data_IF_385148104983
#
_entry.id   IF_385148104983
#
_cell.length_a   1.000
_cell.length_b   1.000
_cell.length_c   1.000
_cell.angle_alpha   90.00
_cell.angle_beta   90.00
_cell.angle_gamma   90.00
#
_symmetry.space_group_name_H-M   'P 1'
#
loop_
_entity.id
_entity.type
_entity.pdbx_description
1 polymer ?
#
# COMPACT_ATOMS: atom_id res chain seq x y z
N UNK A 1 -13.36 -3.61 -28.17
CA UNK A 1 -12.08 -2.67 -27.92
C UNK A 1 -11.75 -3.37 -26.13
N UNK A 2 -11.04 -3.63 -25.77
CA UNK A 2 -9.86 -4.12 -24.37
C UNK A 2 -9.62 -2.60 -24.07
N UNK A 3 -10.02 -2.38 -22.85
CA UNK A 3 -8.89 -1.36 -22.02
C UNK A 3 -7.60 -1.88 -21.56
N UNK A 4 -6.66 -1.11 -21.91
CA UNK A 4 -5.36 -1.34 -22.15
C UNK A 4 -4.30 -1.21 -20.96
N UNK A 5 -3.45 -1.49 -19.92
CA UNK A 5 -2.62 -1.00 -19.71
C UNK A 5 -1.16 -1.07 -20.08
N UNK A 6 -0.24 0.07 -20.35
CA UNK A 6 1.30 -0.16 -20.79
C UNK A 6 1.91 -0.76 -19.37
N UNK A 7 2.91 -1.36 -19.71
CA UNK A 7 3.49 -1.67 -18.38
C UNK A 7 4.38 -0.65 -18.21
N UNK A 8 5.06 0.20 -18.66
CA UNK A 8 5.86 1.38 -18.27
C UNK A 8 5.09 2.43 -18.00
N UNK A 9 3.95 2.31 -18.18
CA UNK A 9 3.02 3.72 -17.78
C UNK A 9 3.10 4.11 -15.74
N UNK A 10 2.98 3.24 -15.77
CA UNK A 10 2.10 3.29 -13.99
C UNK A 10 3.12 2.40 -13.27
N UNK A 11 4.17 2.11 -13.66
CA UNK A 11 4.97 1.36 -12.50
C UNK A 11 4.90 0.02 -12.32
N UNK A 12 4.77 -0.69 -13.06
CA UNK A 12 3.78 -2.17 -12.91
C UNK A 12 5.16 -2.53 -11.85
N UNK A 13 4.48 -3.32 -10.80
CA UNK A 13 5.51 -3.83 -9.54
C UNK A 13 5.88 -5.03 -9.42
N UNK A 14 6.56 -5.27 -8.69
CA UNK A 14 6.88 -6.53 -8.43
C UNK A 14 6.15 -7.60 -7.30
N UNK A 15 5.04 -6.26 -6.67
CA UNK A 15 4.11 -6.76 -5.76
C UNK A 15 3.09 -5.78 -5.66
N UNK A 16 1.73 -5.63 -5.85
CA UNK A 16 0.35 -5.60 -5.65
C UNK A 16 -0.61 -5.64 -4.90
N UNK A 17 -0.94 -5.37 -4.03
CA UNK A 17 -2.43 -5.54 -3.16
C UNK A 17 -3.15 -4.31 -3.99
N UNK A 18 -4.02 -4.79 -4.21
CA UNK A 18 -5.46 -4.46 -5.05
C UNK A 18 -6.32 -3.99 -4.13
N UNK A 19 -7.29 -3.27 -3.91
CA UNK A 19 -8.73 -3.24 -3.14
C UNK A 19 -9.88 -2.70 -4.08
N UNK A 20 -11.32 -3.47 -4.03
CA UNK A 20 -12.21 -2.96 -4.62
C UNK A 20 -12.64 -1.62 -3.56
N UNK A 21 -12.64 -0.52 -4.15
CA UNK A 21 -13.38 0.48 -3.25
C UNK A 21 -15.34 0.35 -4.08
N UNK A 22 -16.24 -0.41 -3.71
CA UNK A 22 -17.53 -0.85 -3.55
C UNK A 22 -18.28 0.69 -3.57
N UNK A 23 -18.00 0.75 -2.78
CA UNK A 23 -18.33 2.82 -2.87
C UNK A 23 -18.51 3.07 -3.65
N UNK A 24 -17.66 3.58 -4.19
CA UNK A 24 -17.33 4.72 -5.42
C UNK A 24 -16.75 3.81 -6.57
N UNK A 25 -17.26 2.79 -6.73
CA UNK A 25 -16.69 1.60 -8.17
C UNK A 25 -15.31 1.86 -8.38
N UNK A 26 -14.47 1.70 -7.84
CA UNK A 26 -12.90 2.29 -8.17
C UNK A 26 -12.15 0.91 -7.81
N UNK A 27 -10.98 0.64 -8.70
CA UNK A 27 -10.03 -0.19 -7.92
C UNK A 27 -8.78 0.63 -7.83
N UNK A 28 -8.07 0.62 -6.26
CA UNK A 28 -7.03 1.28 -5.64
C UNK A 28 -6.36 0.46 -5.42
N UNK A 29 -4.83 0.60 -5.82
CA UNK A 29 -3.56 -0.18 -5.52
C UNK A 29 -2.54 0.85 -4.88
N UNK A 30 -1.72 0.42 -3.90
CA UNK A 30 -0.55 0.68 -3.42
C UNK A 30 0.35 -0.11 -3.90
N UNK A 31 1.42 0.21 -5.11
CA UNK A 31 2.26 -0.59 -5.86
C UNK A 31 3.72 -0.16 -5.45
N UNK A 32 4.51 -1.43 -4.93
CA UNK A 32 5.58 -0.86 -4.74
C UNK A 32 6.88 -1.22 -5.59
N UNK A 33 7.63 -0.40 -6.12
CA UNK A 33 9.34 -0.74 -6.49
C UNK A 33 10.10 -0.39 -6.48
N UNK A 34 11.37 -1.46 -6.76
CA UNK A 34 12.83 -1.13 -6.37
C UNK A 34 13.26 -0.15 -7.84
N UNK A 35 13.73 1.07 -7.08
CA UNK A 35 14.09 2.09 -8.05
C UNK A 35 15.88 2.65 -7.67
N UNK A 36 16.38 1.12 -7.72
CA UNK A 36 17.94 1.34 -7.40
C UNK A 36 18.62 1.37 -5.93
N UNK A 37 19.06 2.83 -5.71
CA UNK A 37 18.83 3.19 -3.70
C UNK A 37 17.60 2.99 -3.44
N UNK A 38 16.96 3.20 -3.81
CA UNK A 38 15.28 4.02 -2.74
C UNK A 38 14.20 2.95 -3.50
N UNK A 39 13.45 2.19 -2.61
CA UNK A 39 12.35 1.83 -2.65
C UNK A 39 11.56 2.72 -2.24
N UNK A 40 10.63 3.08 -4.18
CA UNK A 40 9.17 3.61 -3.72
C UNK A 40 7.80 3.31 -3.65
N UNK A 41 7.09 3.53 -3.55
CA UNK A 41 5.21 2.97 -4.03
C UNK A 41 4.84 3.95 -4.55
N UNK A 42 3.48 3.93 -5.41
CA UNK A 42 2.71 4.44 -6.28
C UNK A 42 1.37 3.86 -5.74
N UNK A 43 0.56 5.42 -6.05
CA UNK A 43 -1.10 5.40 -5.23
C UNK A 43 -1.28 5.43 -6.34
N UNK A 44 -1.95 4.32 -6.99
CA UNK A 44 -2.79 4.18 -8.08
C UNK A 44 -3.95 3.96 -7.91
N UNK A 45 -5.24 4.81 -8.49
CA UNK A 45 -6.87 4.38 -8.75
C UNK A 45 -7.27 4.37 -10.04
N UNK A 46 -8.43 3.71 -10.60
CA UNK A 46 -9.03 3.32 -11.48
C UNK A 46 -10.09 3.16 -11.14
N UNK A 47 -11.13 3.92 -12.42
CA UNK A 47 -12.28 4.48 -12.45
C UNK A 47 -12.99 3.00 -13.05
N UNK A 48 -13.87 2.06 -12.63
CA UNK A 48 -14.10 1.32 -13.27
C UNK A 48 -15.62 1.54 -14.35
N UNK A 49 -16.34 2.92 -14.21
CA UNK A 49 -17.17 3.46 -14.75
C UNK A 49 -16.51 3.40 -16.33
N UNK A 50 -14.95 3.38 -16.44
CA UNK A 50 -14.68 4.20 -17.95
C UNK A 50 -14.66 2.63 -18.49
N UNK A 51 -14.37 1.74 -18.14
CA UNK A 51 -13.94 0.20 -18.55
C UNK A 51 -15.32 0.41 -20.26
N UNK A 52 -14.40 0.00 -21.38
CA UNK A 52 -14.73 -0.01 -22.30
C UNK A 52 -15.52 1.26 -23.26
N UNK A 53 -15.30 2.15 -22.42
CA UNK A 53 -15.42 3.62 -22.98
C UNK A 53 -13.93 4.69 -22.97
N UNK A 54 -12.94 4.08 -22.08
CA UNK A 54 -11.90 4.61 -22.87
C UNK A 54 -10.95 3.53 -23.25
N UNK A 55 -9.18 3.96 -23.80
CA UNK A 55 -8.06 2.89 -23.64
C UNK A 55 -7.24 2.47 -22.31
N UNK A 56 -7.79 3.95 -21.66
CA UNK A 56 -7.16 3.84 -20.03
C UNK A 56 -8.40 3.94 -18.75
N UNK A 57 -8.23 3.64 -18.03
CA UNK A 57 -9.61 3.59 -16.72
C UNK A 57 -8.47 4.43 -15.58
N UNK A 58 -7.03 4.70 -15.31
CA UNK A 58 -6.50 5.22 -14.50
C UNK A 58 -6.75 6.64 -14.09
N UNK A 59 -7.35 7.19 -13.12
CA UNK A 59 -7.79 8.51 -12.56
C UNK A 59 -6.80 8.82 -11.97
N UNK A 60 -6.49 8.21 -10.99
CA UNK A 60 -4.93 9.21 -10.23
C UNK A 60 -4.01 8.23 -10.31
N UNK A 61 -2.86 8.99 -10.26
CA UNK A 61 -1.24 8.57 -9.98
C UNK A 61 -0.38 9.39 -9.29
N UNK A 62 -0.36 8.84 -7.92
CA UNK A 62 0.61 9.20 -7.26
C UNK A 62 2.34 8.60 -6.56
N UNK A 63 3.45 9.08 -6.61
CA UNK A 63 4.41 8.79 -6.21
C UNK A 63 4.21 8.78 -4.25
N UNK A 64 4.46 7.90 -3.86
CA UNK A 64 5.13 7.88 -2.55
C UNK A 64 6.52 7.59 -2.43
N UNK A 65 7.35 8.40 -1.90
CA UNK A 65 8.93 8.68 -1.80
C UNK A 65 9.10 7.73 -0.26
N UNK A 66 10.66 6.96 -0.77
CA UNK A 66 11.27 6.82 0.32
C UNK A 66 10.65 5.77 0.96
N UNK A 67 9.83 4.94 0.51
CA UNK A 67 8.89 3.90 1.38
C UNK A 67 9.67 2.55 1.89
N UNK A 68 10.78 2.52 1.58
CA UNK A 68 12.07 1.12 1.72
C UNK A 68 11.98 0.65 3.31
N UNK A 69 11.67 1.38 4.09
CA UNK A 69 11.14 0.91 6.16
C UNK A 69 10.02 0.32 6.16
N UNK A 70 9.20 0.30 5.07
CA UNK A 70 7.81 -0.03 5.35
C UNK A 70 7.19 -1.48 4.71
N UNK A 71 7.59 -2.38 5.83
CA UNK A 71 7.19 -4.18 5.72
C UNK A 71 5.60 -4.33 4.86
N UNK A 72 4.58 -3.60 4.65
CA UNK A 72 3.34 -3.83 4.24
C UNK A 72 2.88 -2.32 3.90
N UNK A 73 1.92 -2.37 3.08
CA UNK A 73 0.98 -1.07 2.23
C UNK A 73 -0.08 -2.12 1.75
N UNK A 74 -1.07 -1.28 2.06
CA UNK A 74 -2.48 -1.73 1.44
C UNK A 74 -3.59 -0.15 1.44
N UNK A 75 -4.19 0.09 0.76
CA UNK A 75 -5.04 0.99 1.19
C UNK A 75 -6.65 0.47 1.87
N UNK A 76 -6.44 1.39 2.75
CA UNK A 76 -7.90 1.23 3.48
C UNK A 76 -9.32 2.38 2.98
N UNK A 77 -10.07 1.35 2.52
CA UNK A 77 -10.94 2.14 2.13
C UNK A 77 -12.31 3.10 3.07
N UNK A 78 -12.14 2.14 4.21
CA UNK A 78 -12.61 3.17 4.83
C UNK A 78 -12.21 4.51 5.54
N UNK A 79 -11.14 4.67 5.53
CA UNK A 79 -10.22 5.94 6.07
C UNK A 79 -9.63 6.62 4.62
N UNK A 80 -9.92 6.24 3.76
CA UNK A 80 -9.07 6.74 2.59
C UNK A 80 -8.07 6.77 2.22
N UNK A 81 -6.85 6.14 2.86
CA UNK A 81 -5.69 6.24 3.16
C UNK A 81 -4.97 4.53 3.12
N UNK A 82 -3.52 5.10 3.10
CA UNK A 82 -2.87 3.95 2.87
C UNK A 82 -2.24 3.20 4.68
N UNK A 83 -3.00 2.06 4.72
CA UNK A 83 -2.23 1.40 5.84
C UNK A 83 -1.02 0.34 5.94
N UNK A 84 -0.21 1.26 6.71
CA UNK A 84 1.55 0.78 6.10
C UNK A 84 1.84 -0.04 7.63
N UNK A 85 3.03 -0.87 7.63
CA UNK A 85 3.62 -1.17 8.94
C UNK A 85 4.77 -1.36 8.25
N UNK A 86 5.43 -0.96 9.92
CA UNK A 86 7.32 0.03 10.22
C UNK A 86 7.56 -1.07 11.39
N UNK A 87 8.81 -1.33 11.34
CA UNK A 87 9.90 -1.76 12.32
C UNK A 87 11.03 -0.61 12.63
N UNK A 88 10.87 0.49 14.03
CA UNK A 88 11.83 0.88 13.90
C UNK A 88 13.29 0.73 13.81
N UNK A 89 14.56 0.50 13.15
CA UNK A 89 15.05 -0.25 13.00
C UNK A 89 16.23 0.66 13.92
N UNK A 90 16.42 1.63 14.52
CA UNK A 90 16.97 2.09 15.59
C UNK A 90 16.61 2.86 17.43
N UNK A 91 14.93 2.79 17.68
CA UNK A 91 15.06 3.19 18.60
C UNK A 91 14.39 2.17 19.44
N UNK A 92 13.71 0.88 19.09
CA UNK A 92 13.29 0.15 19.51
C UNK A 92 12.89 -1.32 18.21
N UNK A 93 12.98 -2.40 18.51
CA UNK A 93 12.43 -2.82 16.69
C UNK A 93 10.77 -3.77 17.36
N UNK A 94 10.40 -2.18 17.88
CA UNK A 94 8.58 -2.77 17.85
C UNK A 94 8.20 -2.32 16.45
N UNK A 95 7.13 -3.42 16.54
CA UNK A 95 6.14 -3.37 15.06
C UNK A 95 5.21 -2.20 15.35
N UNK A 96 4.32 -1.92 14.45
CA UNK A 96 3.79 -0.85 14.68
C UNK A 96 3.04 -0.55 12.99
N UNK A 97 1.77 -0.42 13.53
CA UNK A 97 0.98 -0.19 12.54
C UNK A 97 0.51 1.82 12.01
N UNK A 98 0.55 2.05 11.21
CA UNK A 98 0.41 3.59 10.65
C UNK A 98 -0.15 3.91 9.72
N UNK A 99 -0.75 5.06 9.77
CA UNK A 99 -1.63 5.27 8.21
C UNK A 99 -0.63 6.40 7.63
N UNK A 100 -0.64 6.52 6.48
CA UNK A 100 0.02 7.03 5.37
C UNK A 100 -1.00 8.07 4.60
N UNK A 101 -1.00 9.23 4.38
CA UNK A 101 -2.16 10.07 3.26
C UNK A 101 -1.18 9.90 1.49
N UNK A 102 -2.39 9.14 1.04
CA UNK A 102 -2.03 8.69 -0.59
C UNK A 102 -1.06 9.91 -1.53
N UNK A 103 -1.71 11.68 -0.92
CA UNK A 103 -1.07 12.81 -1.56
C UNK A 103 -0.34 13.06 -1.00
N UNK A 104 -0.21 13.23 0.74
CA UNK A 104 0.94 13.82 0.89
C UNK A 104 2.08 13.20 1.46
N UNK A 105 1.93 11.96 1.23
CA UNK A 105 2.98 11.06 2.14
C UNK A 105 3.37 10.79 3.30
N UNK A 106 2.52 12.23 4.34
CA UNK A 106 2.21 12.16 5.61
C UNK A 106 2.03 10.81 6.46
N UNK A 107 2.63 10.93 7.40
CA UNK A 107 2.67 9.61 8.51
C UNK A 107 1.84 10.11 9.70
N UNK A 108 0.32 9.41 10.29
CA UNK A 108 -0.40 9.82 11.11
C UNK A 108 -0.79 8.26 12.26
N UNK A 109 -1.27 8.75 12.94
CA UNK A 109 -2.01 7.38 13.93
C UNK A 109 -0.77 6.39 14.65
N UNK A 110 -0.02 6.06 14.62
CA UNK A 110 1.06 5.15 14.49
C UNK A 110 0.55 4.40 15.87
N UNK A 111 0.18 2.98 16.05
CA UNK A 111 -0.14 2.33 16.96
C UNK A 111 0.46 0.75 17.67
N UNK A 112 1.15 0.49 18.28
CA UNK A 112 2.00 -0.42 18.56
C UNK A 112 1.14 -1.63 18.28
N UNK A 113 1.72 -2.52 17.22
CA UNK A 113 1.39 -3.96 17.01
C UNK A 113 1.82 -5.16 17.82
N UNK A 114 3.15 -4.95 18.09
CA UNK A 114 3.78 -6.09 18.66
C UNK A 114 4.82 -5.47 19.47
N UNK A 115 5.35 -5.70 20.60
CA UNK A 115 7.00 -5.85 21.04
C UNK A 115 7.20 -6.75 20.62
N UNK A 116 9.16 -6.41 19.86
CA UNK A 116 9.94 -7.50 19.41
C UNK A 116 10.82 -7.26 21.05
N UNK A 117 11.39 -8.96 20.86
CA UNK A 117 12.91 -9.36 21.93
C UNK A 117 13.56 -8.52 21.21
N UNK A 118 14.61 -8.58 22.27
CA UNK A 118 15.58 -7.48 21.97
C UNK A 118 16.32 -7.91 20.36
N UNK A 119 16.68 -7.08 19.78
CA UNK A 119 17.44 -7.09 18.15
C UNK A 119 16.58 -7.98 17.40
N UNK A 120 15.49 -8.31 17.26
CA UNK A 120 14.79 -9.31 16.11
C UNK A 120 14.38 -8.25 14.97
N UNK A 121 14.81 -8.48 14.06
CA UNK A 121 14.23 -7.96 12.53
C UNK A 121 13.03 -9.17 12.21
N UNK A 122 11.85 -8.43 11.51
CA UNK A 122 11.10 -8.88 10.88
C UNK A 122 11.59 -8.70 9.33
N UNK A 123 11.99 -10.01 8.64
CA UNK A 123 12.22 -10.27 7.80
C UNK A 123 11.37 -10.41 6.42
N UNK A 124 10.00 -10.79 6.87
CA UNK A 124 8.96 -11.21 5.88
C UNK A 124 7.71 -10.96 6.93
N UNK A 125 6.95 -10.10 6.07
CA UNK A 125 5.55 -10.12 6.86
C UNK A 125 4.23 -10.37 5.53
N UNK A 126 3.63 -11.37 5.63
CA UNK A 126 2.52 -11.70 4.95
C UNK A 126 1.26 -11.31 5.92
N UNK A 127 0.73 -10.25 5.66
CA UNK A 127 -0.51 -9.72 5.77
C UNK A 127 -1.88 -10.47 5.50
N UNK A 128 -2.70 -11.01 6.02
CA UNK A 128 -3.96 -11.78 5.50
C UNK A 128 -4.84 -10.57 5.91
N UNK A 129 -5.77 -9.34 4.98
CA UNK A 129 -6.85 -8.96 5.37
C UNK A 129 -7.65 -9.83 5.55
N UNK A 130 -9.09 -8.97 6.94
CA UNK A 130 -10.51 -9.75 6.51
C UNK A 130 -11.17 -8.28 6.57
N UNK A 131 -11.73 -8.17 5.59
CA UNK A 131 -12.30 -6.63 5.41
C UNK A 131 -13.94 -7.11 6.29
N UNK A 132 -14.89 -8.15 6.44
CA UNK A 132 -15.70 -8.25 7.50
C UNK A 132 -15.45 -7.95 8.56
N UNK A 133 -14.51 -8.46 8.99
CA UNK A 133 -14.25 -8.37 10.73
C UNK A 133 -13.20 -6.97 10.80
N UNK A 134 -12.42 -6.29 9.90
CA UNK A 134 -11.13 -5.51 9.82
C UNK A 134 -10.20 -5.68 10.75
N UNK A 135 -9.81 -7.46 10.80
CA UNK A 135 -8.73 -7.86 11.30
C UNK A 135 -7.25 -8.46 10.10
N UNK A 136 -6.34 -7.61 11.05
CA UNK A 136 -4.91 -8.25 9.72
C UNK A 136 -4.17 -9.45 10.67
N UNK A 137 -4.26 -10.85 10.01
CA UNK A 137 -3.38 -11.54 10.61
C UNK A 137 -2.03 -11.35 9.79
N UNK A 138 -1.15 -11.00 10.63
CA UNK A 138 0.66 -11.18 10.34
C UNK A 138 0.69 -11.98 10.29
N UNK A 139 1.33 -12.83 9.62
CA UNK A 139 2.26 -13.98 9.60
C UNK A 139 3.98 -13.18 9.67
N UNK A 140 4.66 -13.72 10.63
CA UNK A 140 6.04 -12.72 10.55
C UNK A 140 6.44 -14.39 11.31
#
# INVERSE_FOLDING_TARGET
EYTRQDGEKYAFPDASNSIFDYNENWIVQVRARDEGPTINAYFVKMDLNLVGKKEDIVVEFHLLPNVHWLCTMTYDMKTKRVLATWQYGSINNNFVMLYMDPYTSEFSNVNLLFETPDLWTVEFIKAIFDERTRQILFLI
#
